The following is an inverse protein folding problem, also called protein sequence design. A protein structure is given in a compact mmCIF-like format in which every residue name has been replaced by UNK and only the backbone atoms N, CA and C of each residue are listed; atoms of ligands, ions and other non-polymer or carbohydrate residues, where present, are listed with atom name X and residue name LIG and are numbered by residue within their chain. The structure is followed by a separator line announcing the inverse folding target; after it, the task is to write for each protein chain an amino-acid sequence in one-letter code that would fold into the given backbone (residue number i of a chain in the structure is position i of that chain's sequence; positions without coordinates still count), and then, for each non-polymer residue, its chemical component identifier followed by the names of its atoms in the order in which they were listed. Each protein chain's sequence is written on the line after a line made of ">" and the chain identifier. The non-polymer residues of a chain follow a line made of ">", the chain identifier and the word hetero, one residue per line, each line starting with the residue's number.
data_IF_278548393934
#
_entry.id   IF_278548393934
#
_cell.length_a   1.000
_cell.length_b   1.000
_cell.length_c   1.000
_cell.angle_alpha   90.00
_cell.angle_beta   90.00
_cell.angle_gamma   90.00
#
_symmetry.space_group_name_H-M   'P 1'
#
loop_
_entity.id
_entity.type
_entity.pdbx_description
1 polymer ?
#
# COMPACT_ATOMS: atom_id res chain seq x y z
N UNK A 1 -19.37 -4.84 11.33
CA UNK A 1 -19.23 -3.64 11.73
C UNK A 1 -18.10 -3.38 12.15
N UNK A 2 -17.66 -3.44 13.75
CA UNK A 2 -16.68 -3.27 14.82
C UNK A 2 -15.34 -4.30 14.36
N UNK A 3 -15.39 -5.34 13.43
CA UNK A 3 -13.96 -5.64 12.92
C UNK A 3 -13.51 -5.20 11.39
N UNK A 4 -14.70 -4.19 10.72
CA UNK A 4 -14.40 -3.46 9.29
C UNK A 4 -14.11 -2.20 10.03
N UNK A 5 -14.07 -1.61 11.49
CA UNK A 5 -13.29 -0.40 11.71
C UNK A 5 -11.69 -1.00 11.97
N UNK A 6 -11.92 -2.13 13.40
CA UNK A 6 -10.08 -2.23 13.44
C UNK A 6 -9.42 -2.53 11.83
N UNK A 7 -10.05 -3.35 11.23
CA UNK A 7 -9.11 -3.40 9.95
C UNK A 7 -9.03 -2.16 9.17
N UNK A 8 -9.74 -1.43 9.76
CA UNK A 8 -9.66 0.24 8.96
C UNK A 8 -8.74 0.60 9.33
N UNK A 9 -8.62 0.80 11.12
CA UNK A 9 -7.11 1.02 12.03
C UNK A 9 -6.20 0.43 11.13
N UNK A 10 -5.79 -1.17 11.29
CA UNK A 10 -4.71 -1.49 10.66
C UNK A 10 -4.12 -1.42 9.47
N UNK A 11 -5.25 -1.26 8.78
CA UNK A 11 -4.48 -0.85 7.49
C UNK A 11 -4.44 0.54 7.48
N UNK A 12 -4.68 1.43 8.12
CA UNK A 12 -4.14 2.81 8.13
C UNK A 12 -2.48 2.98 8.96
N UNK A 13 -2.40 2.23 10.00
CA UNK A 13 -1.35 2.28 10.85
C UNK A 13 -0.16 1.01 9.55
N UNK A 14 -0.59 0.34 9.23
CA UNK A 14 -0.13 -0.64 7.92
C UNK A 14 1.09 0.50 6.43
N UNK A 15 -0.25 1.46 6.54
CA UNK A 15 0.49 1.99 5.52
C UNK A 15 1.01 2.97 5.98
N UNK A 16 0.72 3.99 7.25
CA UNK A 16 1.53 4.59 8.29
C UNK A 16 2.98 4.38 7.90
N UNK A 17 3.29 2.93 8.30
CA UNK A 17 3.99 2.18 8.26
C UNK A 17 4.86 1.85 7.05
N UNK A 18 4.36 1.56 5.94
CA UNK A 18 4.91 1.68 5.07
C UNK A 18 5.47 3.08 4.47
N UNK A 19 4.79 3.78 4.80
CA UNK A 19 5.61 5.28 4.52
C UNK A 19 6.66 5.79 4.85
N UNK A 20 6.79 5.57 6.23
CA UNK A 20 8.20 5.39 6.88
C UNK A 20 8.92 4.47 6.60
N UNK A 21 8.78 3.14 6.44
CA UNK A 21 9.43 2.52 6.27
C UNK A 21 10.43 2.35 4.32
N UNK A 22 9.67 3.10 3.87
CA UNK A 22 9.78 3.84 2.23
C UNK A 22 11.28 4.70 2.91
N UNK A 23 11.48 4.92 3.54
CA UNK A 23 12.80 6.38 4.15
C UNK A 23 13.80 5.33 5.24
N UNK A 24 13.65 4.55 5.96
CA UNK A 24 14.41 3.70 6.97
C UNK A 24 14.69 2.75 6.27
N UNK A 25 14.11 2.19 5.84
CA UNK A 25 14.67 0.66 5.58
C UNK A 25 15.33 0.29 4.72
N UNK A 26 15.36 -0.99 4.24
CA UNK A 26 16.71 -1.53 2.85
C UNK A 26 16.55 -1.18 1.76
N UNK A 27 17.80 -1.08 1.30
CA UNK A 27 17.75 -0.40 -0.09
C UNK A 27 16.43 -0.94 -1.22
N UNK A 28 15.90 -1.97 -0.80
CA UNK A 28 14.41 -2.55 -1.63
C UNK A 28 13.16 -1.69 -1.98
N UNK A 29 13.31 -1.48 -0.33
CA UNK A 29 12.17 -0.86 0.20
C UNK A 29 12.02 0.54 0.15
N UNK A 30 13.22 1.45 -0.34
CA UNK A 30 13.16 2.80 -0.33
C UNK A 30 12.63 3.15 -1.74
N UNK A 31 11.97 4.58 -1.23
CA UNK A 31 11.17 4.97 -2.82
C UNK A 31 12.05 5.67 -3.95
N UNK A 32 13.28 6.41 -3.88
CA UNK A 32 14.26 6.44 -4.28
C UNK A 32 15.20 4.97 -5.05
N UNK A 33 14.89 3.98 -4.60
CA UNK A 33 15.35 2.65 -5.19
C UNK A 33 14.64 2.14 -6.30
N UNK A 34 13.52 2.44 -6.51
CA UNK A 34 11.99 1.90 -6.94
C UNK A 34 11.10 2.86 -8.18
N UNK A 35 11.19 4.20 -7.39
CA UNK A 35 9.77 5.40 -8.36
C UNK A 35 11.26 5.82 -8.84
N UNK A 36 10.89 5.06 -10.37
CA UNK A 36 11.57 6.09 -11.46
C UNK A 36 10.13 6.67 -12.73
N UNK A 37 11.17 7.47 -12.96
CA UNK A 37 10.02 8.26 -14.14
C UNK A 37 8.88 7.89 -14.95
N UNK A 38 7.88 8.27 -15.10
CA UNK A 38 6.99 7.54 -16.02
C UNK A 38 6.78 7.15 -17.27
N UNK A 39 7.80 8.14 -18.03
CA UNK A 39 8.59 7.75 -19.12
C UNK A 39 9.51 6.47 -19.36
N UNK A 40 9.69 5.97 -17.88
CA UNK A 40 10.18 4.41 -17.92
C UNK A 40 9.33 3.16 -17.56
N UNK A 41 8.55 3.69 -17.59
CA UNK A 41 7.38 2.48 -17.47
C UNK A 41 6.43 2.31 -18.35
N UNK A 42 6.50 3.84 -19.38
CA UNK A 42 6.22 3.33 -20.55
C UNK A 42 6.55 2.58 -22.06
N UNK A 43 7.98 2.85 -21.93
CA UNK A 43 9.11 2.31 -22.11
C UNK A 43 9.29 0.41 -21.85
N UNK A 44 9.28 0.63 -20.46
CA UNK A 44 9.03 -0.70 -19.88
C UNK A 44 7.74 -1.90 -20.86
N UNK A 45 6.51 -1.53 -20.57
CA UNK A 45 5.36 -1.63 -21.30
C UNK A 45 5.93 -2.27 -22.60
N UNK A 46 6.31 -1.24 -23.30
CA UNK A 46 6.64 -1.35 -24.74
C UNK A 46 7.52 -2.67 -24.90
N UNK A 47 8.30 -2.70 -24.08
CA UNK A 47 9.42 -3.66 -24.02
C UNK A 47 8.67 -5.38 -24.04
N UNK A 48 8.11 -5.13 -22.89
CA UNK A 48 6.96 -6.39 -22.35
C UNK A 48 6.37 -6.34 -23.84
N UNK A 49 5.51 -5.80 -24.67
CA UNK A 49 4.96 -6.23 -26.02
C UNK A 49 6.03 -7.09 -27.19
N UNK A 50 7.04 -6.39 -26.46
CA UNK A 50 8.23 -7.11 -27.73
C UNK A 50 8.31 -8.40 -27.23
N UNK A 51 8.23 -8.36 -25.64
CA UNK A 51 8.77 -9.74 -25.30
C UNK A 51 10.63 -9.83 -24.94
N UNK A 52 10.57 -8.49 -24.26
CA UNK A 52 12.19 -8.41 -23.91
C UNK A 52 11.90 -8.99 -22.61
N UNK A 53 12.97 -9.96 -21.79
CA UNK A 53 13.25 -10.23 -20.73
C UNK A 53 13.95 -9.03 -20.25
N UNK A 54 13.74 -8.65 -18.53
CA UNK A 54 14.04 -7.63 -18.16
C UNK A 54 13.71 -7.66 -16.81
N UNK A 55 14.74 -8.18 -15.97
CA UNK A 55 15.05 -8.62 -14.65
C UNK A 55 14.73 -7.68 -13.75
N UNK A 56 14.06 -7.34 -12.87
CA UNK A 56 14.53 -6.21 -11.48
C UNK A 56 14.15 -6.76 -10.10
N UNK A 57 15.43 -6.51 -9.54
CA UNK A 57 15.47 -7.04 -7.95
C UNK A 57 14.14 -6.64 -7.29
N UNK A 58 13.91 -5.34 -7.16
CA UNK A 58 12.80 -4.45 -6.67
C UNK A 58 11.49 -4.74 -7.54
N UNK A 59 10.93 -3.87 -7.94
CA UNK A 59 9.67 -3.42 -8.57
C UNK A 59 10.39 -3.29 -10.31
N UNK A 60 10.01 -4.01 -11.09
CA UNK A 60 9.85 -3.02 -12.18
C UNK A 60 8.95 -1.78 -12.62
N UNK A 61 9.03 -1.30 -13.18
CA UNK A 61 8.42 0.12 -13.30
C UNK A 61 7.07 0.42 -13.30
N UNK A 62 6.16 -0.81 -13.94
CA UNK A 62 4.51 -1.08 -13.72
C UNK A 62 4.45 -1.20 -12.62
N UNK A 63 4.99 -2.24 -11.92
CA UNK A 63 4.96 -2.66 -10.40
C UNK A 63 4.72 -1.48 -9.64
N UNK A 64 5.65 -0.48 -9.46
CA UNK A 64 5.97 0.62 -9.13
C UNK A 64 4.81 1.40 -8.95
N UNK A 65 4.38 1.31 -10.20
CA UNK A 65 3.23 2.03 -10.13
C UNK A 65 2.07 1.89 -9.73
N UNK A 66 2.05 0.16 -10.01
CA UNK A 66 0.45 -0.40 -9.07
C UNK A 66 0.81 -0.57 -7.70
N UNK A 67 2.02 -0.87 -7.13
CA UNK A 67 1.99 -0.47 -5.42
C UNK A 67 1.64 1.07 -5.07
N UNK A 68 2.01 2.45 -5.79
CA UNK A 68 2.15 3.30 -5.50
C UNK A 68 0.38 3.69 -5.46
N UNK A 69 -0.12 3.28 -6.75
CA UNK A 69 -2.02 3.17 -7.26
C UNK A 69 -2.75 2.73 -6.09
N UNK A 70 -2.21 1.71 -5.56
CA UNK A 70 -2.96 0.51 -4.28
C UNK A 70 -2.49 1.37 -3.01
N UNK A 71 -1.81 1.54 -2.45
CA UNK A 71 -1.05 2.26 -1.47
C UNK A 71 -2.02 3.77 -1.13
N UNK A 72 -1.99 4.40 -2.63
CA UNK A 72 -2.44 5.74 -2.30
C UNK A 72 -4.28 5.25 -2.26
N UNK A 73 -4.54 4.50 -3.20
CA UNK A 73 -6.65 3.96 -2.89
C UNK A 73 -6.94 2.94 -1.75
N UNK A 74 -6.22 2.55 -1.06
CA UNK A 74 -6.40 2.24 0.44
C UNK A 74 -6.09 3.07 1.03
N UNK A 75 -5.08 3.70 1.31
CA UNK A 75 -4.75 5.29 2.81
C UNK A 75 -5.89 6.06 2.14
N UNK A 76 -6.59 6.77 1.14
CA UNK A 76 -7.79 7.48 0.63
C UNK A 76 -9.07 6.58 1.62
N UNK A 77 -9.01 5.44 1.20
CA UNK A 77 -10.06 4.51 2.01
C UNK A 77 -10.62 4.86 2.87
N UNK A 78 -9.23 3.81 3.86
CA UNK A 78 -9.03 3.93 5.30
C UNK A 78 -9.25 5.67 5.70
N UNK A 79 -8.81 6.78 4.95
CA UNK A 79 -9.32 8.01 5.86
C UNK A 79 -10.24 8.36 5.56
N UNK A 80 -10.98 8.32 4.65
CA UNK A 80 -12.52 8.73 4.27
C UNK A 80 -13.30 8.10 5.07
N UNK A 81 -12.97 6.12 5.22
CA UNK A 81 -13.61 6.26 6.62
C UNK A 81 -13.91 6.55 8.30
N UNK A 82 -12.98 7.27 8.29
CA UNK A 82 -12.74 7.84 9.35
C UNK A 82 -13.75 8.83 10.23
N UNK A 83 -14.26 9.20 8.72
CA UNK A 83 -15.42 10.38 8.81
C UNK A 83 -16.97 10.09 8.80
N UNK A 84 -17.25 9.18 8.21
CA UNK A 84 -18.25 8.33 7.87
C UNK A 84 -19.36 8.15 8.91
N UNK A 85 -20.48 8.44 8.81
CA UNK A 85 -21.47 7.48 10.04
C UNK A 85 -22.15 6.54 8.83
N UNK A 86 -22.21 5.40 9.09
CA UNK A 86 -22.95 4.29 8.59
C UNK A 86 -24.96 4.57 8.33
N UNK A 87 -25.21 3.94 7.42
CA UNK A 87 -26.64 4.20 7.66
C UNK A 87 -27.47 3.64 8.67
N UNK A 88 -27.15 2.80 9.48
CA UNK A 88 -28.03 2.44 10.53
C UNK A 88 -27.42 3.41 11.88
N UNK A 89 -27.41 4.58 11.67
CA UNK A 89 -26.39 5.13 12.74
C UNK A 89 -26.05 3.96 13.93
N UNK A 90 -25.37 3.20 13.80
CA UNK A 90 -24.94 2.39 15.04
C UNK A 90 -23.41 1.95 14.65
N UNK A 91 -22.66 2.47 13.43
CA UNK A 91 -21.35 2.52 13.57
C UNK A 91 -20.94 3.76 13.26
N UNK A 92 -19.88 4.54 13.27
CA UNK A 92 -19.34 5.77 13.11
C UNK A 92 -17.97 5.34 13.06
N UNK A 93 -17.48 6.17 12.39
CA UNK A 93 -15.62 6.82 12.15
C UNK A 93 -15.67 7.57 13.33
N UNK A 94 -13.93 7.07 13.76
CA UNK A 94 -13.55 8.13 15.11
C UNK A 94 -14.00 9.55 15.04
N UNK A 95 -13.85 10.36 13.63
CA UNK A 95 -13.70 11.97 13.80
C UNK A 95 -15.16 11.95 12.98
N UNK A 96 -16.05 11.47 13.11
CA UNK A 96 -17.53 11.65 12.08
C UNK A 96 -17.42 13.12 12.48
N UNK A 97 -17.74 13.65 14.01
CA UNK A 97 -17.80 14.82 14.22
C UNK A 97 -17.21 15.73 13.60
N UNK A 98 -16.07 15.79 13.15
CA UNK A 98 -15.53 16.75 12.38
C UNK A 98 -15.99 16.94 11.01
N UNK A 99 -17.04 16.08 10.48
CA UNK A 99 -17.53 16.49 9.22
C UNK A 99 -19.24 16.80 9.59
N UNK A 100 -19.39 17.86 8.80
CA UNK A 100 -21.21 18.23 8.52
C UNK A 100 -21.40 16.76 8.05
N UNK A 101 -22.73 16.41 7.94
CA UNK A 101 -23.82 15.52 7.85
C UNK A 101 -23.94 15.40 6.25
N UNK A 102 -23.68 16.78 5.67
CA UNK A 102 -23.66 16.71 4.18
C UNK A 102 -22.20 16.42 3.56
N UNK A 103 -21.42 16.33 4.51
CA UNK A 103 -20.17 15.43 3.97
C UNK A 103 -19.95 14.30 4.32
N UNK A 104 -20.04 13.92 5.39
CA UNK A 104 -20.57 12.42 5.78
C UNK A 104 -21.12 11.72 4.85
N UNK A 105 -22.43 12.09 4.30
CA UNK A 105 -23.21 11.52 3.22
C UNK A 105 -22.17 11.24 2.07
N UNK A 106 -21.86 12.50 1.88
CA UNK A 106 -20.80 12.49 0.77
C UNK A 106 -19.66 11.66 0.23
N UNK A 107 -18.92 11.57 1.44
CA UNK A 107 -17.86 11.05 2.04
C UNK A 107 -18.31 8.94 1.90
N UNK A 108 -19.32 8.90 2.34
CA UNK A 108 -19.78 7.58 2.50
C UNK A 108 -20.08 6.79 1.19
N UNK A 109 -20.82 7.84 0.39
CA UNK A 109 -20.87 7.52 -1.05
C UNK A 109 -19.26 7.29 -1.94
N UNK A 110 -18.57 8.28 -1.70
CA UNK A 110 -17.40 8.06 -2.05
C UNK A 110 -16.33 7.01 -1.73
N UNK A 111 -16.35 6.35 -0.35
CA UNK A 111 -16.14 4.82 0.68
C UNK A 111 -16.66 3.65 -0.42
N UNK A 112 -17.99 4.12 -0.59
CA UNK A 112 -18.41 2.75 -1.10
C UNK A 112 -18.28 2.68 -2.49
N UNK A 113 -17.83 3.60 -3.59
CA UNK A 113 -17.69 3.71 -4.74
C UNK A 113 -16.49 3.35 -4.99
N UNK A 114 -15.13 3.90 -4.12
CA UNK A 114 -13.64 3.56 -4.15
C UNK A 114 -13.66 2.28 -3.90
N UNK A 115 -14.22 1.67 -3.49
CA UNK A 115 -14.45 0.01 -2.91
C UNK A 115 -14.19 -0.31 -4.43
N UNK A 116 -15.35 -0.50 -4.90
CA UNK A 116 -16.00 -1.61 -5.96
C UNK A 116 -15.30 -0.71 -7.11
N UNK A 117 -15.07 0.07 -7.22
CA UNK A 117 -14.95 1.02 -8.72
C UNK A 117 -13.24 0.90 -9.19
N UNK A 118 -12.33 1.53 -7.85
CA UNK A 118 -10.79 1.96 -7.60
C UNK A 118 -10.23 0.63 -6.56
N UNK A 119 -10.45 0.13 -5.62
CA UNK A 119 -9.45 -0.68 -5.26
C UNK A 119 -10.16 -2.38 -5.49
N UNK A 120 -11.29 -2.72 -6.11
CA UNK A 120 -11.24 -4.17 -6.58
C UNK A 120 -10.48 -4.26 -7.69
N UNK A 121 -10.93 -3.66 -8.79
CA UNK A 121 -9.99 -3.57 -10.28
C UNK A 121 -8.69 -3.48 -10.03
N UNK A 122 -8.01 -2.88 -9.20
CA UNK A 122 -6.51 -2.41 -9.05
C UNK A 122 -6.53 -4.14 -8.39
N UNK A 123 -6.54 -4.27 -7.75
CA UNK A 123 -6.62 -5.65 -6.78
C UNK A 123 -6.62 -6.16 -7.76
N UNK A 124 -7.52 -6.76 -8.61
CA UNK A 124 -7.61 -7.83 -10.05
C UNK A 124 -6.31 -7.86 -10.85
N UNK A 125 -6.45 -6.31 -11.21
CA UNK A 125 -5.07 -6.45 -12.31
C UNK A 125 -4.17 -6.40 -11.57
N UNK A 126 -3.74 -6.26 -10.34
CA UNK A 126 -2.44 -6.88 -9.17
C UNK A 126 -1.96 -8.36 -9.21
N UNK A 127 -3.33 -8.94 -8.79
CA UNK A 127 -3.51 -10.54 -9.02
C UNK A 127 -3.18 -11.36 -10.16
N UNK A 128 -3.35 -10.92 -11.31
CA UNK A 128 -3.64 -10.79 -12.65
C UNK A 128 -2.12 -10.96 -13.15
N UNK A 129 -1.33 -9.93 -13.20
CA UNK A 129 -0.35 -8.84 -12.93
C UNK A 129 0.65 -10.12 -12.75
N UNK A 130 0.90 -9.99 -11.35
CA UNK A 130 1.61 -10.88 -10.55
C UNK A 130 1.45 -12.57 -11.09
N UNK A 131 -0.02 -13.28 -11.19
CA UNK A 131 0.23 -14.35 -11.82
C UNK A 131 0.78 -14.66 -13.12
N UNK A 132 0.53 -14.01 -14.18
CA UNK A 132 1.05 -13.82 -15.42
C UNK A 132 2.57 -13.89 -15.15
N UNK A 133 3.51 -12.87 -14.46
CA UNK A 133 4.80 -12.86 -14.13
C UNK A 133 5.56 -14.34 -13.47
N UNK A 134 4.59 -14.66 -12.65
CA UNK A 134 4.95 -16.24 -12.12
C UNK A 134 4.29 -16.90 -13.37
N UNK A 135 3.73 -17.30 -14.46
CA UNK A 135 3.69 -18.55 -14.98
C UNK A 135 4.22 -18.09 -16.19
N UNK A 136 4.31 -17.27 -17.13
CA UNK A 136 4.73 -16.97 -18.28
C UNK A 136 6.55 -16.66 -18.25
N UNK A 137 6.87 -15.91 -17.34
CA UNK A 137 8.17 -15.33 -16.72
C UNK A 137 9.00 -16.16 -16.18
N UNK A 138 7.88 -17.03 -15.37
CA UNK A 138 8.99 -17.87 -14.44
C UNK A 138 9.69 -17.24 -13.05
N UNK A 139 9.39 -15.96 -13.12
CA UNK A 139 9.78 -14.90 -12.15
C UNK A 139 9.09 -15.53 -10.58
N UNK A 140 9.21 -15.96 -9.31
CA UNK A 140 8.88 -16.28 -8.80
C UNK A 140 8.82 -15.22 -7.44
N UNK A 141 7.91 -14.12 -8.45
CA UNK A 141 7.35 -12.88 -7.74
C UNK A 141 6.74 -13.56 -6.21
N UNK A 142 5.59 -13.73 -5.99
CA UNK A 142 4.99 -14.01 -5.12
C UNK A 142 5.96 -15.62 -4.16
N UNK A 143 6.57 -15.92 -4.35
CA UNK A 143 7.59 -16.46 -3.52
C UNK A 143 8.73 -15.43 -2.72
N UNK A 144 8.74 -14.12 -3.35
CA UNK A 144 9.73 -13.57 -3.25
C UNK A 144 9.14 -12.41 -2.31
N UNK A 145 7.97 -12.10 -2.24
CA UNK A 145 6.93 -11.38 -0.98
C UNK A 145 6.93 -11.82 0.31
N UNK A 146 6.71 -13.74 0.15
CA UNK A 146 6.95 -14.30 1.05
C UNK A 146 8.24 -14.42 2.53
N UNK A 147 9.04 -14.65 1.22
CA UNK A 147 10.19 -15.09 1.57
C UNK A 147 11.49 -13.85 2.11
N UNK A 148 10.61 -12.69 1.14
CA UNK A 148 12.08 -11.31 0.93
C UNK A 148 12.96 -12.23 0.03
N UNK A 149 13.16 -12.94 -0.35
CA UNK A 149 14.72 -13.85 -1.81
C UNK A 149 14.20 -13.97 -2.59
N UNK A 150 15.16 -13.24 -3.63
CA UNK A 150 14.88 -13.18 -4.82
C UNK A 150 16.38 -14.27 -5.16
N UNK A 151 16.36 -14.89 -6.14
CA UNK A 151 17.54 -16.28 -7.10
C UNK A 151 18.75 -15.49 -7.20
N UNK A 152 20.23 -15.66 -7.37
CA UNK A 152 20.96 -14.75 -8.02
C UNK A 152 20.95 -14.48 -9.56
N UNK A 153 21.05 -13.79 -10.12
CA UNK A 153 20.37 -13.19 -11.50
C UNK A 153 20.70 -11.94 -11.95
N UNK A 154 20.92 -11.49 -12.92
CA UNK A 154 21.67 -10.56 -13.42
C UNK A 154 20.44 -9.17 -13.61
N UNK A 155 20.11 -8.51 -12.32
CA UNK A 155 18.82 -7.12 -12.11
C UNK A 155 19.48 -6.16 -13.12
N UNK A 156 18.50 -5.48 -13.49
CA UNK A 156 18.54 -4.19 -14.30
C UNK A 156 18.96 -3.14 -12.94
N UNK A 157 18.20 -3.24 -11.98
CA UNK A 157 18.29 -1.92 -10.55
C UNK A 157 19.36 -1.82 -9.81
N UNK A 158 19.87 -3.17 -9.71
CA UNK A 158 21.04 -3.54 -8.17
C UNK A 158 21.87 -5.39 -8.77
N UNK A 159 23.19 -5.26 -8.72
CA UNK A 159 23.16 -6.09 -8.45
C UNK A 159 23.23 -6.88 -6.92
N UNK A 160 22.59 -6.25 -5.69
CA UNK A 160 22.37 -7.05 -4.61
C UNK A 160 21.33 -6.15 -3.92
N UNK A 161 20.87 -6.14 -3.14
CA UNK A 161 20.02 -5.81 -1.82
C UNK A 161 21.08 -5.46 -0.43
N UNK A 162 21.06 -4.22 -0.91
CA UNK A 162 21.94 -3.36 1.08
C UNK A 162 20.75 -3.59 1.71
N UNK A 163 21.11 -4.50 2.87
CA UNK A 163 19.57 -4.94 4.31
C UNK A 163 20.54 -3.88 5.11
N UNK A 164 19.90 -3.16 5.65
CA UNK A 164 19.53 -2.12 6.79
C UNK A 164 20.27 -2.57 8.20
N UNK A 165 21.26 -2.21 8.82
CA UNK A 165 21.70 -2.62 9.87
C UNK A 165 20.42 -2.42 10.61
N UNK A 166 20.61 -3.87 11.56
CA UNK A 166 19.83 -3.63 12.77
C UNK A 166 17.86 -3.46 12.59
N UNK A 167 17.66 -4.46 10.80
CA UNK A 167 16.54 -3.91 10.26
C UNK A 167 15.68 -4.50 11.02
N UNK A 168 15.28 -5.57 11.78
CA UNK A 168 14.08 -6.33 12.81
C UNK A 168 13.91 -4.85 13.88
N UNK A 169 14.73 -3.67 14.78
CA UNK A 169 14.30 -3.34 15.32
C UNK A 169 13.98 -2.03 14.98
N UNK A 170 14.47 -1.48 13.44
CA UNK A 170 14.36 -0.43 12.48
C UNK A 170 12.96 -0.87 12.62
N UNK A 171 12.44 -1.90 12.09
CA UNK A 171 11.15 -2.10 11.93
C UNK A 171 10.15 -2.49 13.03
N UNK A 172 10.33 -2.87 14.54
CA UNK A 172 9.49 -2.99 15.40
C UNK A 172 9.06 -1.15 15.90
N UNK A 173 10.53 -0.77 15.52
CA UNK A 173 10.34 1.01 15.87
C UNK A 173 9.45 1.75 15.18
N UNK A 174 9.65 1.43 13.79
CA UNK A 174 8.70 1.97 12.73
C UNK A 174 6.99 2.09 12.59
N UNK A 175 7.02 0.71 13.47
CA UNK A 175 5.22 -0.11 13.57
C UNK A 175 5.05 0.73 15.00
N UNK A 176 5.64 1.32 16.03
CA UNK A 176 5.23 1.70 17.16
C UNK A 176 5.17 2.94 16.74
N UNK A 177 6.26 3.58 16.35
CA UNK A 177 5.89 4.80 15.75
C UNK A 177 4.69 5.30 14.53
N UNK A 178 4.33 4.63 13.75
CA UNK A 178 3.03 4.08 13.05
C UNK A 178 2.03 4.17 13.99
N UNK A 179 1.79 3.35 14.77
CA UNK A 179 0.75 3.08 16.01
C UNK A 179 0.60 4.36 16.43
N UNK A 180 1.84 5.01 17.06
CA UNK A 180 1.60 6.26 18.07
C UNK A 180 0.33 7.37 16.95
N UNK A 181 1.44 7.13 15.91
CA UNK A 181 0.47 8.46 14.55
C UNK A 181 -0.55 8.21 14.74
N UNK A 182 -0.76 6.98 14.67
CA UNK A 182 -2.64 6.99 13.65
C UNK A 182 -3.08 7.24 15.24
N UNK A 183 -2.98 6.23 15.74
CA UNK A 183 -3.80 6.10 17.58
C UNK A 183 -3.81 7.30 18.27
N UNK A 184 -2.38 8.01 18.46
CA UNK A 184 -2.47 9.30 19.17
C UNK A 184 -2.88 10.41 18.28
N UNK A 185 -3.22 10.05 17.06
CA UNK A 185 -3.83 11.35 16.20
C UNK A 185 -4.80 11.22 16.09
N UNK A 186 -5.76 10.01 16.24
CA UNK A 186 -7.46 9.78 16.40
C UNK A 186 -7.66 10.46 17.89
N UNK A 187 -7.19 10.07 18.54
CA UNK A 187 -6.78 10.73 20.10
C UNK A 187 -7.06 12.26 19.80
N UNK A 188 -6.19 12.65 19.83
CA UNK A 188 -6.09 13.89 19.45
C UNK A 188 -6.76 14.84 19.24
N UNK A 189 -7.60 14.74 17.91
CA UNK A 189 -8.29 15.07 17.41
C UNK A 189 -10.21 14.17 17.88
N UNK A 190 -10.03 14.34 19.20
CA UNK A 190 -11.21 13.80 20.02
C UNK A 190 -12.22 12.38 19.41
N UNK A 191 -11.17 12.18 18.72
CA UNK A 191 -11.76 9.86 17.96
C UNK A 191 -11.97 9.61 19.81
N UNK A 192 -13.03 8.62 19.30
CA UNK A 192 -13.23 7.48 20.30
C UNK A 192 -12.84 6.11 19.45
N UNK A 193 -11.77 5.60 19.72
CA UNK A 193 -11.35 4.42 18.87
C UNK A 193 -12.00 3.32 19.55
N UNK A 194 -11.98 2.89 20.69
CA UNK A 194 -13.01 1.92 21.21
C UNK A 194 -14.64 2.18 21.98
N UNK A 195 -15.13 1.38 21.18
CA UNK A 195 -16.32 1.30 22.34
C UNK A 195 -17.11 -0.06 21.88
#
# INVERSE_FOLDING_TARGET
>A
MKWHRYNGYAILVLIVFRLIWGFVGSSTSRWLSFVKWPWNAAGYAFDLMRNKDRHFLGHNPLGTYMVLALMAAVALQSSIGLFIVEHNDTTWGPLYKLASENTQKWLHKWHVWGFYYAIMPLIGLHILANSLYGIVKKDPLIRAMITGKKPASQYEDSNGAIIAHYVSSRAVSTFVIALVIVLGGLVLLGGKIFY
#
